data_IF_222272351230
#
_entry.id   IF_222272351230
#
_cell.length_a   1.000
_cell.length_b   1.000
_cell.length_c   1.000
_cell.angle_alpha   90.00
_cell.angle_beta   90.00
_cell.angle_gamma   90.00
#
_symmetry.space_group_name_H-M   'P 1'
#
loop_
_entity.id
_entity.type
_entity.pdbx_description
1 polymer ?
#
# COMPACT_ATOMS: atom_id res chain seq x y z
N UNK A 1 47.96 -3.86 -23.23
CA UNK A 1 46.62 -4.58 -23.62
C UNK A 1 45.22 -4.09 -23.08
N UNK A 2 44.96 -2.83 -23.58
CA UNK A 2 43.57 -2.55 -23.17
C UNK A 2 43.66 -1.77 -24.65
N UNK A 3 42.26 -1.92 -24.80
CA UNK A 3 41.91 -1.19 -26.00
C UNK A 3 40.42 -1.54 -27.05
N UNK A 4 39.25 -2.63 -26.12
CA UNK A 4 38.38 -2.20 -26.92
C UNK A 4 37.23 -1.74 -25.99
N UNK A 5 37.24 -0.43 -25.31
CA UNK A 5 35.64 0.19 -25.15
C UNK A 5 35.28 1.38 -26.14
N UNK A 6 34.73 1.30 -26.86
CA UNK A 6 33.90 2.16 -27.92
C UNK A 6 33.18 3.34 -27.48
N UNK A 7 33.71 4.57 -27.38
CA UNK A 7 33.00 5.71 -25.97
C UNK A 7 31.72 5.94 -26.57
N UNK A 8 31.44 5.85 -27.87
CA UNK A 8 29.92 5.92 -28.73
C UNK A 8 29.18 5.07 -28.55
N UNK A 9 29.45 4.11 -27.56
CA UNK A 9 28.30 2.79 -27.21
C UNK A 9 27.87 3.21 -26.21
N UNK A 10 26.48 3.94 -26.50
CA UNK A 10 25.01 3.98 -25.63
C UNK A 10 24.72 2.32 -25.24
N UNK A 11 25.52 1.45 -24.26
CA UNK A 11 24.68 0.37 -23.85
C UNK A 11 23.17 0.60 -22.74
N UNK A 12 22.02 0.34 -24.14
CA UNK A 12 21.11 0.89 -23.62
C UNK A 12 20.78 -0.95 -23.30
N UNK A 13 20.69 -1.04 -21.64
CA UNK A 13 20.29 -2.16 -21.00
C UNK A 13 18.73 -2.96 -21.12
N UNK A 14 18.08 -2.10 -21.46
CA UNK A 14 16.72 -2.30 -21.83
C UNK A 14 16.50 -3.79 -22.85
N UNK A 15 17.34 -3.78 -23.72
CA UNK A 15 17.53 -5.03 -25.33
C UNK A 15 18.07 -6.31 -24.28
N UNK A 16 18.91 -6.08 -23.76
CA UNK A 16 19.87 -7.61 -23.36
C UNK A 16 18.88 -8.00 -22.03
N UNK A 17 18.01 -7.15 -21.31
CA UNK A 17 17.32 -7.95 -20.24
C UNK A 17 15.92 -8.27 -21.09
N UNK A 18 15.55 -8.15 -21.85
CA UNK A 18 14.49 -8.99 -22.66
C UNK A 18 14.90 -10.12 -22.85
N UNK A 19 15.86 -10.40 -23.51
CA UNK A 19 16.20 -11.65 -24.12
C UNK A 19 16.62 -12.58 -22.86
N UNK A 20 16.83 -12.11 -21.42
CA UNK A 20 17.33 -13.00 -20.31
C UNK A 20 16.10 -12.97 -19.57
N UNK A 21 14.74 -12.59 -20.20
CA UNK A 21 13.60 -13.27 -19.38
C UNK A 21 13.13 -12.58 -17.91
N UNK A 22 13.91 -10.85 -17.45
CA UNK A 22 14.05 -10.45 -16.29
C UNK A 22 13.04 -9.10 -16.69
N UNK A 23 11.80 -8.95 -16.08
CA UNK A 23 10.49 -8.46 -16.37
C UNK A 23 11.54 -7.17 -14.88
N UNK A 24 11.22 -5.94 -15.63
CA UNK A 24 11.81 -4.75 -14.48
C UNK A 24 10.46 -4.56 -14.09
N UNK A 25 9.92 -4.26 -13.04
CA UNK A 25 8.47 -4.04 -12.96
C UNK A 25 8.35 -2.73 -13.18
N UNK A 26 7.35 -1.62 -14.04
CA UNK A 26 7.64 -0.35 -14.56
C UNK A 26 6.58 0.28 -13.73
N UNK A 27 7.61 1.45 -13.54
CA UNK A 27 7.47 2.32 -12.91
C UNK A 27 5.97 3.05 -13.56
N UNK A 28 4.85 2.57 -11.99
CA UNK A 28 3.69 3.43 -12.39
C UNK A 28 4.21 4.83 -12.29
N UNK A 29 3.42 5.90 -13.69
CA UNK A 29 3.10 6.99 -13.72
C UNK A 29 2.58 7.83 -12.58
N UNK A 30 3.23 9.22 -12.59
CA UNK A 30 3.14 9.70 -11.34
C UNK A 30 1.64 9.93 -10.61
N UNK A 31 1.88 8.64 -9.27
CA UNK A 31 0.69 8.63 -8.12
C UNK A 31 0.94 9.90 -7.54
N UNK A 32 -0.69 10.71 -7.31
CA UNK A 32 -0.50 11.76 -6.61
C UNK A 32 0.02 11.34 -5.23
N UNK A 33 0.96 11.87 -4.63
CA UNK A 33 1.03 10.54 -2.94
C UNK A 33 -0.17 10.89 -2.28
N UNK A 34 -0.52 9.58 -2.45
CA UNK A 34 -2.12 9.06 -1.53
C UNK A 34 -1.54 8.87 -0.37
N UNK A 35 -2.02 9.77 0.80
CA UNK A 35 -1.25 9.42 2.08
C UNK A 35 -2.28 8.66 2.54
N UNK A 36 -1.98 7.09 2.69
CA UNK A 36 -1.96 6.26 3.76
C UNK A 36 -0.83 5.19 4.51
N UNK A 37 -1.37 5.61 4.81
CA UNK A 37 0.02 4.96 6.70
C UNK A 37 -0.79 4.34 7.69
N UNK A 38 -0.15 3.38 8.13
CA UNK A 38 -0.52 2.74 9.45
C UNK A 38 0.52 2.53 10.46
N UNK A 39 0.04 3.28 11.46
CA UNK A 39 1.11 3.67 12.66
C UNK A 39 0.55 3.01 14.16
N UNK A 40 1.27 2.72 15.23
CA UNK A 40 2.56 1.96 14.63
C UNK A 40 1.86 0.24 14.02
N UNK A 41 3.22 -0.23 13.10
CA UNK A 41 3.16 -1.73 12.82
C UNK A 41 3.97 -1.81 12.95
N UNK A 42 4.74 -3.41 13.73
CA UNK A 42 3.19 -4.18 14.29
C UNK A 42 2.79 -3.08 15.16
N UNK A 43 1.23 -3.52 15.45
CA UNK A 43 0.63 -3.01 16.45
C UNK A 43 -0.10 -4.09 17.61
N UNK A 44 -0.10 -3.13 18.50
CA UNK A 44 -0.72 -4.47 19.71
C UNK A 44 -1.94 -4.00 20.26
N UNK A 45 -2.33 -2.57 20.92
CA UNK A 45 -3.92 -2.47 20.69
C UNK A 45 -4.54 -1.51 20.38
N UNK A 46 -4.14 -0.23 19.80
CA UNK A 46 -3.92 0.81 19.20
C UNK A 46 -3.67 0.99 17.68
N UNK A 47 -4.47 1.51 16.50
CA UNK A 47 -3.84 1.59 15.68
C UNK A 47 -4.36 2.84 15.01
N UNK A 48 -3.18 3.73 14.49
CA UNK A 48 -3.46 5.25 13.99
C UNK A 48 -3.60 5.05 12.33
N UNK A 49 -4.06 5.15 11.50
CA UNK A 49 -4.83 4.74 10.16
C UNK A 49 -4.58 6.42 9.69
N UNK A 50 -3.63 7.07 9.00
CA UNK A 50 -3.68 8.19 8.08
C UNK A 50 -4.21 7.99 6.77
N UNK A 51 -4.95 8.56 6.18
CA UNK A 51 -5.49 8.78 5.30
C UNK A 51 -5.86 10.02 4.45
N UNK A 52 -5.81 9.94 2.78
CA UNK A 52 -6.37 11.10 2.49
C UNK A 52 -7.12 10.82 0.94
N UNK A 53 -8.56 11.24 1.14
CA UNK A 53 -9.42 10.47 -0.12
C UNK A 53 -10.06 11.74 -0.77
N UNK A 54 -10.00 12.73 -0.25
CA UNK A 54 -10.27 13.81 -1.15
C UNK A 54 -11.17 14.74 -0.35
N UNK A 55 -11.37 16.15 -0.31
CA UNK A 55 -12.89 16.51 -0.08
C UNK A 55 -13.83 16.10 -0.17
N UNK A 56 -14.84 16.08 1.02
CA UNK A 56 -15.99 15.76 0.39
C UNK A 56 -16.51 14.06 0.15
N UNK A 57 -15.36 13.65 0.23
CA UNK A 57 -15.26 12.00 -0.44
C UNK A 57 -15.82 11.20 1.07
N UNK A 58 -16.46 10.55 0.97
CA UNK A 58 -17.02 9.05 1.61
C UNK A 58 -16.37 8.13 1.43
N UNK A 59 -15.72 6.85 1.93
CA UNK A 59 -14.89 5.84 2.04
C UNK A 59 -15.26 4.93 2.99
N UNK A 60 -15.19 3.55 2.73
CA UNK A 60 -15.14 2.50 3.76
C UNK A 60 -13.81 1.99 3.82
N UNK A 61 -13.30 1.80 5.45
CA UNK A 61 -12.07 1.62 5.47
C UNK A 61 -12.70 -0.32 6.25
N UNK A 62 -11.79 -1.31 5.63
CA UNK A 62 -12.18 -2.42 6.23
C UNK A 62 -10.87 -3.52 6.62
N UNK A 63 -10.77 -3.77 7.46
CA UNK A 63 -10.28 -4.67 8.13
C UNK A 63 -10.27 -6.08 7.82
N UNK A 64 -9.38 -6.91 7.00
CA UNK A 64 -9.26 -8.55 7.10
C UNK A 64 -8.94 -9.53 7.15
N UNK A 65 -9.15 -10.59 8.02
CA UNK A 65 -8.24 -11.46 7.72
C UNK A 65 -7.54 -12.49 6.64
N UNK A 66 -6.74 -13.00 6.85
CA UNK A 66 -5.81 -13.86 5.62
C UNK A 66 -6.98 -14.52 5.10
N UNK A 67 -8.01 -14.66 5.64
CA UNK A 67 -9.45 -15.66 4.73
C UNK A 67 -10.27 -14.61 3.59
N UNK A 68 -9.76 -13.19 3.69
CA UNK A 68 -10.80 -12.27 3.55
C UNK A 68 -11.80 -11.79 4.34
N UNK A 69 -12.55 -12.46 5.10
CA UNK A 69 -13.58 -12.11 6.07
C UNK A 69 -13.08 -10.76 6.82
N UNK A 70 -14.35 -9.58 6.45
CA UNK A 70 -14.60 -8.29 6.98
C UNK A 70 -14.81 -8.44 8.93
N UNK A 71 -13.80 -8.34 8.97
CA UNK A 71 -13.98 -8.09 10.73
C UNK A 71 -14.13 -6.63 11.40
N UNK A 72 -13.88 -5.56 10.66
CA UNK A 72 -14.15 -4.26 11.07
C UNK A 72 -14.72 -3.28 9.46
N UNK A 73 -15.45 -2.84 9.85
CA UNK A 73 -15.44 -1.57 8.69
C UNK A 73 -15.64 -0.18 9.51
N UNK A 74 -15.34 0.55 8.86
CA UNK A 74 -15.68 2.26 9.53
C UNK A 74 -15.98 3.19 8.16
N UNK A 75 -16.51 4.21 8.56
CA UNK A 75 -17.07 5.05 7.09
C UNK A 75 -15.70 5.91 7.77
N UNK A 76 -15.11 6.49 6.29
CA UNK A 76 -14.33 7.41 6.88
C UNK A 76 -14.75 8.98 5.93
N UNK A 77 -14.41 9.91 6.37
CA UNK A 77 -14.93 11.33 5.95
C UNK A 77 -13.77 11.87 5.15
N UNK A 78 -13.72 12.30 4.36
CA UNK A 78 -12.26 13.18 3.27
C UNK A 78 -11.95 14.21 4.41
N UNK A 79 -12.93 15.03 5.12
CA UNK A 79 -12.83 16.28 6.25
C UNK A 79 -11.70 15.68 7.40
N UNK A 80 -11.54 14.36 7.39
CA UNK A 80 -10.59 13.97 8.19
C UNK A 80 -9.42 13.34 7.66
N UNK A 81 -8.25 13.54 8.18
CA UNK A 81 -7.25 12.87 7.96
C UNK A 81 -6.52 11.75 8.63
N UNK A 82 -7.24 11.19 9.75
CA UNK A 82 -7.09 10.32 10.32
C UNK A 82 -8.24 9.79 11.42
N UNK A 83 -7.61 8.60 11.83
CA UNK A 83 -8.35 7.05 11.86
C UNK A 83 -8.03 6.68 13.91
N UNK A 84 -8.52 6.70 14.38
CA UNK A 84 -7.71 6.27 15.94
C UNK A 84 -8.69 4.66 15.56
N UNK A 85 -8.50 3.08 15.77
CA UNK A 85 -8.97 2.04 16.11
C UNK A 85 -8.32 1.49 17.21
N UNK A 86 -9.10 1.07 17.85
CA UNK A 86 -9.18 -0.05 19.08
C UNK A 86 -9.13 -1.67 18.48
N UNK A 87 -8.11 -2.00 18.63
CA UNK A 87 -7.85 -3.55 17.92
C UNK A 87 -7.70 -4.79 19.09
N UNK A 88 -7.85 -4.44 20.03
CA UNK A 88 -7.70 -5.25 21.22
C UNK A 88 -8.84 -6.55 20.58
N UNK A 89 -9.85 -6.57 20.24
CA UNK A 89 -11.21 -7.62 20.14
C UNK A 89 -10.00 -8.76 18.90
N UNK A 90 -9.84 -7.98 17.88
CA UNK A 90 -8.46 -8.88 16.84
C UNK A 90 -7.43 -9.60 17.48
N UNK A 91 -7.25 -10.77 16.86
CA UNK A 91 -6.14 -12.02 17.72
C UNK A 91 -4.81 -11.18 17.15
N UNK A 92 -3.74 -11.52 17.24
CA UNK A 92 -1.96 -11.86 16.39
C UNK A 92 -2.32 -12.55 15.22
N UNK A 93 -1.71 -11.44 14.49
CA UNK A 93 -2.05 -12.36 13.14
C UNK A 93 -1.47 -11.15 12.19
N UNK A 94 -1.68 -11.41 10.71
CA UNK A 94 -1.54 -10.65 9.60
C UNK A 94 -3.18 -9.96 9.35
N UNK A 95 -3.38 -8.79 8.73
CA UNK A 95 -4.93 -8.62 8.03
C UNK A 95 -4.43 -7.49 6.86
N UNK A 96 -5.05 -7.53 5.82
CA UNK A 96 -5.50 -7.06 5.19
C UNK A 96 -6.66 -5.38 5.57
N UNK A 97 -5.54 -4.33 5.63
CA UNK A 97 -6.96 -2.97 5.68
C UNK A 97 -6.60 -1.89 4.40
N UNK A 98 -8.16 -2.02 4.02
CA UNK A 98 -8.41 -1.44 2.60
C UNK A 98 -9.00 -0.14 2.75
N UNK A 99 -8.91 0.63 2.04
CA UNK A 99 -10.26 1.71 1.69
C UNK A 99 -10.78 1.70 0.23
N UNK A 100 -12.28 1.73 0.25
CA UNK A 100 -12.75 1.12 -0.56
C UNK A 100 -14.16 2.45 -0.77
N UNK A 101 -13.94 3.51 -2.06
CA UNK A 101 -14.58 4.11 -2.60
C UNK A 101 -15.08 3.99 -3.62
N UNK A 102 -16.44 4.17 -3.33
CA UNK A 102 -17.47 3.68 -5.42
C UNK A 102 -17.48 1.96 -5.66
N UNK A 103 -17.04 1.36 -5.01
CA UNK A 103 -17.09 0.04 -5.03
C UNK A 103 -15.26 -0.90 -5.36
N UNK A 104 -14.82 0.61 -5.67
CA UNK A 104 -13.10 0.22 -6.01
C UNK A 104 -12.59 0.68 -4.58
N UNK A 105 -11.22 -0.11 -4.60
CA UNK A 105 -10.20 -0.08 -3.81
C UNK A 105 -9.06 0.87 -4.06
N UNK A 106 -9.17 2.07 -3.30
CA UNK A 106 -8.42 2.83 -3.51
C UNK A 106 -6.86 2.49 -3.15
N UNK A 107 -6.84 1.99 -2.02
CA UNK A 107 -5.30 1.56 -1.21
C UNK A 107 -5.66 0.57 -0.57
N UNK A 108 -4.19 -0.42 -0.29
CA UNK A 108 -4.99 -2.14 0.71
C UNK A 108 -3.57 -1.62 1.44
N UNK A 109 -3.21 -2.11 2.42
CA UNK A 109 -1.76 -1.92 3.30
C UNK A 109 -2.12 -2.85 4.74
N UNK A 110 -0.88 -4.11 4.56
CA UNK A 110 -0.61 -4.92 5.84
C UNK A 110 -0.77 -4.56 7.06
N UNK A 111 -1.11 -4.73 7.83
CA UNK A 111 -1.58 -4.73 9.48
C UNK A 111 -0.86 -6.15 10.39
N UNK A 112 0.32 -5.84 10.92
CA UNK A 112 0.71 -6.99 11.83
C UNK A 112 0.19 -6.70 13.16
N UNK A 113 -0.85 -7.48 13.74
CA UNK A 113 -0.63 -7.74 15.47
C UNK A 113 -0.23 -8.64 15.85
N UNK A 114 1.05 -8.00 17.00
CA UNK A 114 1.51 -9.17 18.05
C UNK A 114 1.27 -8.53 19.56
N UNK A 115 0.83 -9.87 20.24
CA UNK A 115 0.62 -9.77 21.58
C UNK A 115 1.41 -10.84 22.43
#
# INVERSE_FOLDING_TARGET
MYSIIDPEKTYDNANICLSQGILYRTQKNQDVPTIFKIFPNPAYDQVTISYHIGEEQKANLIIQNCLGQSLQLHELSGDQSELNLNIQMLMSGIYTVKIVLDKQVLQQEKLVILR
#
